data_IF_512452672472
#
_entry.id   IF_512452672472
#
_cell.length_a   1.000
_cell.length_b   1.000
_cell.length_c   1.000
_cell.angle_alpha   90.00
_cell.angle_beta   90.00
_cell.angle_gamma   90.00
#
_symmetry.space_group_name_H-M   'P 1'
#
loop_
_entity.id
_entity.type
_entity.pdbx_description
1 polymer ?
#
# COMPACT_ATOMS: atom_id res chain seq x y z
N UNK A 1 -11.55 -1.46 -21.72
CA UNK A 1 -10.91 -0.20 -21.06
C UNK A 1 -9.67 -0.29 -19.95
N UNK A 2 -8.79 -0.14 -20.98
CA UNK A 2 -7.40 0.07 -19.76
C UNK A 2 -7.78 0.29 -18.50
N UNK A 3 -6.69 -0.55 -17.77
CA UNK A 3 -6.92 -0.25 -16.31
C UNK A 3 -5.57 0.35 -16.07
N UNK A 4 -5.79 1.60 -15.44
CA UNK A 4 -4.83 2.62 -15.62
C UNK A 4 -4.07 2.25 -13.77
N UNK A 5 -2.66 1.35 -14.41
CA UNK A 5 -2.04 0.84 -12.87
C UNK A 5 -0.59 2.00 -12.70
N UNK A 6 -0.71 2.09 -11.10
CA UNK A 6 0.02 3.17 -10.66
C UNK A 6 0.72 2.53 -9.86
N UNK A 7 1.97 2.54 -9.56
CA UNK A 7 2.72 2.38 -8.90
C UNK A 7 3.69 3.36 -8.20
N UNK A 8 3.61 3.03 -6.56
CA UNK A 8 4.23 4.10 -5.78
C UNK A 8 5.01 3.39 -4.73
N UNK A 9 5.93 4.12 -4.49
CA UNK A 9 7.26 3.51 -3.21
C UNK A 9 6.56 4.40 -2.28
N UNK A 10 6.40 3.83 -0.70
CA UNK A 10 6.26 4.31 0.56
C UNK A 10 7.30 3.44 1.27
N UNK A 11 8.20 4.28 2.25
CA UNK A 11 8.77 3.82 3.53
C UNK A 11 8.41 4.51 4.88
N UNK A 12 8.65 3.51 5.67
CA UNK A 12 8.52 3.53 6.77
C UNK A 12 8.71 2.48 8.05
N UNK A 13 8.67 2.70 9.25
CA UNK A 13 9.04 1.59 10.05
C UNK A 13 7.94 0.39 10.15
N UNK A 14 9.13 -0.76 10.03
CA UNK A 14 7.52 -1.86 9.94
C UNK A 14 8.30 -3.09 11.26
N UNK A 15 6.97 -3.09 12.11
CA UNK A 15 7.15 -3.86 13.56
C UNK A 15 7.44 -5.05 13.08
N UNK A 16 7.45 -5.71 11.86
CA UNK A 16 7.57 -7.33 12.07
C UNK A 16 8.89 -7.52 12.17
N UNK A 17 9.72 -6.67 11.06
CA UNK A 17 11.07 -7.01 10.77
C UNK A 17 11.86 -5.68 11.89
N UNK A 18 11.41 -5.07 12.58
CA UNK A 18 11.99 -3.84 13.38
C UNK A 18 12.78 -3.29 12.95
N UNK A 19 12.41 -2.55 11.35
CA UNK A 19 13.90 -1.96 11.09
C UNK A 19 12.64 -0.89 9.77
N UNK A 20 13.33 0.26 9.18
CA UNK A 20 12.73 0.85 8.19
C UNK A 20 12.73 0.28 6.88
N UNK A 21 11.56 0.30 6.17
CA UNK A 21 11.63 -0.71 4.90
C UNK A 21 10.76 0.39 3.78
N UNK A 22 11.25 0.10 2.73
CA UNK A 22 10.46 0.41 1.46
C UNK A 22 9.65 -0.63 0.63
N UNK A 23 8.43 0.10 0.27
CA UNK A 23 7.65 -1.27 -0.08
C UNK A 23 6.69 -0.22 -1.42
N UNK A 24 6.75 -1.20 -2.60
CA UNK A 24 6.35 -0.96 -3.61
C UNK A 24 4.93 -1.29 -3.38
N UNK A 25 3.99 -0.06 -3.63
CA UNK A 25 2.52 -0.53 -3.73
C UNK A 25 1.83 -0.18 -5.32
N UNK A 26 0.97 -1.25 -5.63
CA UNK A 26 0.71 -1.00 -7.30
C UNK A 26 -1.21 -0.67 -6.45
N UNK A 27 -1.73 0.32 -7.80
CA UNK A 27 -2.89 0.58 -7.13
C UNK A 27 -3.43 0.73 -8.70
N UNK A 28 -4.56 0.41 -8.75
CA UNK A 28 -5.23 0.46 -10.27
C UNK A 28 -6.51 1.68 -9.96
N UNK A 29 -6.43 2.04 -11.15
CA UNK A 29 -7.75 3.18 -11.18
C UNK A 29 -8.32 2.86 -12.18
N UNK A 30 -9.62 2.40 -11.44
CA UNK A 30 -10.78 2.37 -12.03
C UNK A 30 -12.06 3.38 -12.08
N UNK A 31 -12.53 3.57 -13.19
CA UNK A 31 -13.86 4.43 -13.05
C UNK A 31 -13.43 6.24 -12.61
N UNK A 32 -12.10 6.38 -12.70
CA UNK A 32 -11.98 7.34 -11.62
C UNK A 32 -11.60 7.20 -10.29
N UNK A 33 -11.81 6.11 -9.72
CA UNK A 33 -11.49 5.41 -8.20
C UNK A 33 -9.92 4.86 -8.68
N UNK A 34 -9.14 5.50 -7.55
CA UNK A 34 -7.95 4.49 -7.43
C UNK A 34 -7.83 4.02 -5.58
N UNK A 35 -7.54 2.61 -6.47
CA UNK A 35 -8.25 1.51 -5.13
C UNK A 35 -6.44 0.54 -4.92
N UNK A 36 -5.88 0.79 -3.67
CA UNK A 36 -4.39 -0.25 -3.48
C UNK A 36 -4.89 -1.87 -4.07
N UNK A 37 -4.27 -2.34 -4.95
CA UNK A 37 -4.47 -3.40 -5.74
C UNK A 37 -3.62 -4.01 -4.95
N UNK A 38 -2.24 -3.51 -4.46
CA UNK A 38 -0.80 -4.74 -4.19
C UNK A 38 0.09 -4.19 -3.73
N UNK A 39 0.43 -5.07 -2.62
CA UNK A 39 1.88 -4.15 -1.86
C UNK A 39 2.96 -5.27 -1.55
N UNK A 40 4.10 -4.65 -1.95
CA UNK A 40 5.43 -5.46 -2.16
C UNK A 40 5.98 -5.89 -0.66
N UNK A 41 4.97 -6.02 0.26
CA UNK A 41 4.74 -6.94 1.92
C UNK A 41 3.48 -7.49 2.20
N UNK A 42 3.31 -8.21 2.86
CA UNK A 42 2.57 -9.33 3.58
C UNK A 42 0.97 -8.27 4.11
N UNK A 43 0.96 -7.23 4.01
CA UNK A 43 -0.12 -6.72 4.00
C UNK A 43 -1.62 -7.42 3.86
N UNK A 44 -2.76 -7.18 4.77
CA UNK A 44 -3.59 -7.64 5.55
C UNK A 44 -3.48 -9.14 5.77
N UNK A 45 -1.96 -9.74 5.76
CA UNK A 45 -2.24 -10.91 6.37
C UNK A 45 -1.01 -10.30 7.29
N UNK A 46 -0.21 -9.38 7.55
CA UNK A 46 0.55 -9.10 8.77
C UNK A 46 -0.09 -8.95 10.26
N UNK A 47 -0.03 -9.44 10.93
CA UNK A 47 -0.32 -9.55 12.41
C UNK A 47 -0.46 -7.97 13.18
N UNK A 48 0.46 -7.04 12.26
CA UNK A 48 0.55 -5.68 12.57
C UNK A 48 -0.15 -4.42 11.74
N UNK A 49 -0.71 -5.63 10.65
CA UNK A 49 -1.77 -4.60 9.63
C UNK A 49 -2.45 -3.64 9.88
N UNK A 50 -3.37 -3.89 11.43
CA UNK A 50 -3.89 -2.78 11.68
C UNK A 50 -3.68 -1.36 12.37
N UNK A 51 -2.37 -1.72 12.49
CA UNK A 51 -1.58 -0.57 13.40
C UNK A 51 -0.33 -0.02 12.21
N UNK A 52 -0.37 -0.56 10.98
CA UNK A 52 0.74 -0.35 9.97
C UNK A 52 0.60 1.09 9.49
N UNK A 53 1.52 1.94 10.05
CA UNK A 53 2.11 3.31 9.68
C UNK A 53 2.07 3.54 8.29
N UNK A 54 2.88 2.66 7.46
CA UNK A 54 3.02 2.41 6.35
C UNK A 54 2.24 2.24 5.75
N UNK A 55 1.53 1.16 5.44
CA UNK A 55 0.19 0.86 4.60
C UNK A 55 -0.72 1.91 5.05
N UNK A 56 -1.01 2.68 6.49
CA UNK A 56 -2.28 3.65 6.28
C UNK A 56 -1.44 4.91 5.36
N UNK A 57 -0.10 4.98 5.56
CA UNK A 57 0.21 6.42 4.23
C UNK A 57 -0.22 5.94 3.15
N UNK A 58 0.32 4.61 2.49
CA UNK A 58 -0.23 4.03 1.02
C UNK A 58 -1.70 4.42 0.78
N UNK A 59 -2.62 3.70 1.63
CA UNK A 59 -3.81 3.82 1.84
C UNK A 59 -4.81 5.44 1.56
N UNK A 60 -3.68 6.12 2.03
CA UNK A 60 -4.11 7.87 1.72
C UNK A 60 -4.44 8.16 0.59
N UNK A 61 -3.32 7.47 -0.32
CA UNK A 61 -3.88 7.47 -1.83
C UNK A 61 -5.16 7.22 -2.68
N UNK A 62 -5.98 6.24 -1.56
CA UNK A 62 -6.85 5.95 -2.63
C UNK A 62 -8.18 6.82 -2.34
N UNK A 63 -9.06 6.69 -3.36
CA UNK A 63 -9.57 7.56 -3.42
C UNK A 63 -11.44 6.95 -3.61
N UNK A 64 -12.17 7.62 -2.97
CA UNK A 64 -13.77 7.08 -2.53
C UNK A 64 -14.75 7.92 -3.70
#
# INVERSE_FOLDING_TARGET
MDDDLIEEMFSGFCKTFNETRTVICEFVKRDGQIRLESAGCAYGKCPHSKMCLLMKQAREMETL
#
